data_IF_369718967588
#
_entry.id   IF_369718967588
#
_cell.length_a   1.000
_cell.length_b   1.000
_cell.length_c   1.000
_cell.angle_alpha   90.00
_cell.angle_beta   90.00
_cell.angle_gamma   90.00
#
_symmetry.space_group_name_H-M   'P 1'
#
loop_
_entity.id
_entity.type
_entity.pdbx_description
1 polymer ?
#
# COMPACT_ATOMS: atom_id res chain seq x y z
N UNK A 1 -23.02 8.67 5.07
CA UNK A 1 -21.98 9.05 5.97
C UNK A 1 -22.84 8.91 6.95
N UNK A 2 -21.83 7.98 7.70
CA UNK A 2 -22.79 6.98 9.18
C UNK A 2 -22.02 7.99 10.17
N UNK A 3 -22.95 8.74 10.68
CA UNK A 3 -22.53 9.27 12.37
C UNK A 3 -24.23 9.16 12.62
N UNK A 4 -24.12 8.91 13.89
CA UNK A 4 -25.35 9.04 14.69
C UNK A 4 -26.38 10.74 14.53
N UNK A 5 -27.45 10.76 15.08
CA UNK A 5 -28.17 12.04 14.37
C UNK A 5 -27.39 12.94 15.14
N UNK A 6 -27.00 12.85 16.32
CA UNK A 6 -26.36 14.30 17.28
C UNK A 6 -25.23 14.64 16.81
N UNK A 7 -24.28 13.62 15.92
CA UNK A 7 -23.02 13.70 15.65
C UNK A 7 -22.76 13.44 14.06
N UNK A 8 -22.75 14.14 13.10
CA UNK A 8 -22.35 13.98 12.02
C UNK A 8 -20.90 14.12 11.61
N UNK A 9 -20.34 12.69 11.19
CA UNK A 9 -18.84 12.65 11.31
C UNK A 9 -18.51 13.78 9.45
N UNK A 10 -17.79 14.67 9.51
CA UNK A 10 -17.54 15.54 8.16
C UNK A 10 -16.92 14.45 6.97
N UNK A 11 -15.93 13.62 7.53
CA UNK A 11 -15.54 12.92 6.39
C UNK A 11 -15.52 11.30 7.02
N UNK A 12 -15.44 10.42 6.16
CA UNK A 12 -15.09 8.55 6.61
C UNK A 12 -14.09 8.40 8.04
N UNK A 13 -14.36 7.64 8.03
CA UNK A 13 -13.36 7.53 9.37
C UNK A 13 -12.41 6.98 8.89
N UNK A 14 -11.26 7.47 8.36
CA UNK A 14 -10.33 6.50 7.68
C UNK A 14 -8.64 6.32 9.05
N UNK A 15 -8.23 5.57 9.01
CA UNK A 15 -6.94 5.42 9.97
C UNK A 15 -6.27 7.04 10.19
N UNK A 16 -5.88 7.75 8.87
CA UNK A 16 -5.25 8.95 9.25
C UNK A 16 -6.22 10.63 10.09
N UNK A 17 -7.46 10.08 9.93
CA UNK A 17 -8.71 10.94 10.76
C UNK A 17 -8.74 10.43 11.71
N UNK A 18 -8.50 9.65 12.80
CA UNK A 18 -8.76 9.47 14.34
C UNK A 18 -8.08 10.85 15.04
N UNK A 19 -6.99 11.10 14.37
CA UNK A 19 -6.53 11.73 15.74
C UNK A 19 -7.30 13.36 15.57
N UNK A 20 -7.55 13.73 14.23
CA UNK A 20 -8.41 15.19 13.79
C UNK A 20 -10.17 14.66 14.74
N UNK A 21 -10.47 13.57 15.17
CA UNK A 21 -11.75 13.34 15.60
C UNK A 21 -11.50 13.14 17.05
N UNK A 22 -10.70 12.76 17.41
CA UNK A 22 -9.98 12.20 18.91
C UNK A 22 -9.19 13.53 19.55
N UNK A 23 -8.79 14.22 18.95
CA UNK A 23 -8.13 15.66 19.17
C UNK A 23 -8.76 16.87 18.90
N UNK A 24 -9.03 18.26 19.45
CA UNK A 24 -9.55 19.45 18.73
C UNK A 24 -8.30 20.29 18.34
N UNK A 25 -7.25 19.50 18.59
CA UNK A 25 -5.53 20.37 18.82
C UNK A 25 -5.12 20.34 17.73
N UNK A 26 -4.92 21.67 16.87
CA UNK A 26 -4.55 21.78 14.99
C UNK A 26 -3.00 21.21 15.21
N UNK A 27 -2.18 21.71 15.96
CA UNK A 27 -0.91 21.11 16.32
C UNK A 27 -0.74 19.90 16.84
N UNK A 28 -1.24 18.90 17.17
CA UNK A 28 -1.01 17.38 16.94
C UNK A 28 -1.64 17.13 15.73
N UNK A 29 -2.97 17.46 15.23
CA UNK A 29 -2.86 17.07 14.00
C UNK A 29 -1.95 17.07 12.62
N UNK A 30 -1.15 18.38 12.48
CA UNK A 30 -0.03 18.84 11.66
C UNK A 30 0.70 17.75 12.11
N UNK A 31 1.40 17.74 13.07
CA UNK A 31 2.82 16.74 13.72
C UNK A 31 2.22 15.21 12.93
N UNK A 32 0.78 14.78 13.38
CA UNK A 32 0.53 13.77 12.62
C UNK A 32 0.65 13.10 11.22
N UNK A 33 0.16 14.54 10.44
CA UNK A 33 0.11 14.71 9.80
C UNK A 33 1.40 14.18 8.62
N UNK A 34 2.10 15.33 9.20
CA UNK A 34 3.85 14.90 9.00
C UNK A 34 4.24 14.00 8.99
N UNK A 35 4.28 13.42 10.42
CA UNK A 35 4.70 11.88 10.38
C UNK A 35 3.98 10.46 9.57
N UNK A 36 2.90 10.85 9.51
CA UNK A 36 2.10 9.85 8.24
C UNK A 36 2.72 10.21 6.86
N UNK A 37 3.02 11.61 6.57
CA UNK A 37 3.43 11.39 4.92
C UNK A 37 4.60 10.76 5.20
N UNK A 38 5.51 11.52 6.00
CA UNK A 38 7.03 10.53 6.08
C UNK A 38 7.13 9.00 6.37
N UNK A 39 5.91 8.66 6.96
CA UNK A 39 5.45 7.01 7.18
C UNK A 39 6.01 6.52 5.45
N UNK A 40 4.89 7.09 4.77
CA UNK A 40 4.46 7.11 3.48
C UNK A 40 5.78 7.10 2.64
N UNK A 41 6.51 7.38 2.64
CA UNK A 41 7.93 7.95 1.58
C UNK A 41 8.59 6.16 1.97
N UNK A 42 8.47 6.11 3.00
CA UNK A 42 9.55 5.10 3.16
C UNK A 42 8.96 3.99 3.07
N UNK A 43 7.48 3.54 3.28
CA UNK A 43 7.43 2.31 2.20
C UNK A 43 7.11 2.06 0.95
N UNK A 44 6.83 3.19 0.05
CA UNK A 44 6.69 2.92 -1.10
C UNK A 44 7.79 2.44 -1.97
N UNK A 45 8.96 3.07 -1.70
CA UNK A 45 10.17 2.18 -1.99
C UNK A 45 10.07 0.68 -1.73
N UNK A 46 10.38 0.75 -0.60
CA UNK A 46 10.59 -0.66 0.40
C UNK A 46 9.62 -1.74 -0.46
N UNK A 47 8.42 -1.47 -0.95
CA UNK A 47 7.04 -2.47 -1.67
C UNK A 47 7.88 -2.19 -3.29
N UNK A 48 8.46 -1.64 -3.73
CA UNK A 48 8.65 -1.86 -5.24
C UNK A 48 10.28 -2.45 -5.04
N UNK A 49 10.98 -2.61 -3.98
CA UNK A 49 12.04 -3.37 -3.80
C UNK A 49 11.76 -5.19 -3.71
N UNK A 50 10.41 -5.10 -2.85
CA UNK A 50 9.97 -6.66 -2.69
C UNK A 50 9.34 -7.24 -3.93
N UNK A 51 8.78 -6.09 -4.68
CA UNK A 51 7.94 -6.93 -5.50
C UNK A 51 8.89 -7.07 -6.91
N UNK A 52 10.20 -6.33 -7.15
CA UNK A 52 11.00 -6.67 -8.52
C UNK A 52 11.89 -8.49 -8.13
N UNK A 53 12.05 -8.23 -6.80
CA UNK A 53 12.60 -9.19 -6.26
C UNK A 53 12.13 -10.51 -5.95
N UNK A 54 10.61 -10.09 -6.43
CA UNK A 54 9.65 -11.79 -6.00
C UNK A 54 9.27 -12.00 -7.78
N UNK A 55 9.22 -11.02 -8.26
CA UNK A 55 9.31 -11.40 -9.62
C UNK A 55 10.12 -11.79 -10.32
N UNK A 56 11.63 -11.54 -10.23
CA UNK A 56 12.58 -11.94 -10.30
C UNK A 56 13.07 -14.24 -9.86
N UNK A 57 12.34 -14.01 -8.76
CA UNK A 57 12.51 -15.54 -8.19
C UNK A 57 11.72 -16.13 -8.97
N UNK A 58 10.47 -15.83 -9.21
CA UNK A 58 9.68 -16.66 -10.10
C UNK A 58 9.98 -16.43 -11.13
N UNK A 59 10.80 -16.13 -11.99
CA UNK A 59 11.72 -16.62 -12.98
C UNK A 59 12.69 -17.30 -12.83
N UNK A 60 13.43 -17.47 -12.13
CA UNK A 60 14.00 -18.55 -11.61
C UNK A 60 13.66 -19.88 -11.61
N UNK A 61 12.41 -19.58 -10.66
CA UNK A 61 11.79 -21.01 -10.82
C UNK A 61 10.86 -21.84 -12.16
N UNK A 62 10.90 -20.78 -13.55
CA UNK A 62 10.34 -20.85 -14.30
C UNK A 62 8.85 -20.85 -14.38
N UNK A 63 8.60 -20.10 -13.27
CA UNK A 63 6.45 -19.67 -13.32
C UNK A 63 6.80 -18.19 -14.13
N UNK A 64 7.56 -17.76 -14.48
CA UNK A 64 7.24 -16.34 -14.97
C UNK A 64 8.93 -16.57 -16.13
N UNK A 65 8.11 -15.19 -17.17
CA UNK A 65 9.37 -15.38 -18.06
C UNK A 65 10.70 -15.07 -17.95
N UNK A 66 11.78 -15.78 -18.63
CA UNK A 66 13.33 -15.45 -18.52
C UNK A 66 13.62 -14.01 -18.45
N UNK A 67 12.95 -12.91 -19.34
CA UNK A 67 13.12 -11.72 -19.36
C UNK A 67 13.11 -10.89 -18.31
N UNK A 68 12.10 -11.98 -16.79
CA UNK A 68 11.79 -11.01 -15.64
C UNK A 68 13.12 -11.26 -14.70
N UNK A 69 14.34 -11.88 -14.92
CA UNK A 69 14.79 -12.98 -14.32
C UNK A 69 16.55 -11.72 -14.41
N UNK A 70 16.06 -11.07 -15.98
CA UNK A 70 17.33 -10.98 -15.98
C UNK A 70 17.93 -9.19 -15.64
N UNK A 71 19.48 -9.38 -14.94
CA UNK A 71 20.08 -7.80 -14.38
C UNK A 71 20.68 -7.21 -15.33
N UNK A 72 20.72 -5.73 -14.50
CA UNK A 72 21.53 -5.00 -15.62
C UNK A 72 22.74 -4.96 -15.28
N UNK A 73 24.03 -5.00 -15.73
CA UNK A 73 24.96 -5.05 -15.67
C UNK A 73 25.99 -3.85 -15.08
N UNK A 74 24.69 -2.56 -15.59
CA UNK A 74 25.73 -1.41 -15.24
C UNK A 74 24.39 -0.73 -13.89
N UNK A 75 23.54 -1.36 -13.51
CA UNK A 75 22.88 -1.02 -12.21
C UNK A 75 22.73 -2.27 -11.36
N UNK A 76 23.03 -3.04 -11.74
CA UNK A 76 23.15 -4.62 -11.13
C UNK A 76 22.19 -4.87 -10.10
N UNK A 77 20.68 -4.40 -10.85
CA UNK A 77 19.21 -4.41 -10.35
C UNK A 77 18.22 -5.08 -12.01
N UNK A 78 17.51 -5.88 -11.50
CA UNK A 78 16.50 -6.05 -12.41
C UNK A 78 15.42 -5.10 -12.72
N UNK A 79 16.11 -4.18 -13.93
CA UNK A 79 15.34 -3.11 -14.93
C UNK A 79 14.13 -3.49 -15.11
N UNK A 80 13.92 -4.40 -15.65
CA UNK A 80 12.49 -4.90 -16.51
C UNK A 80 11.62 -5.47 -15.60
N UNK A 81 11.93 -6.33 -14.39
CA UNK A 81 10.94 -6.44 -13.69
C UNK A 81 10.76 -5.44 -12.44
N UNK A 82 11.63 -4.52 -12.67
CA UNK A 82 11.11 -2.99 -11.90
C UNK A 82 10.62 -1.92 -12.81
N UNK A 83 10.23 -2.14 -13.61
CA UNK A 83 9.52 -1.43 -14.49
C UNK A 83 8.09 -1.92 -14.77
N UNK A 84 7.89 -3.44 -14.66
CA UNK A 84 6.74 -4.30 -14.66
C UNK A 84 5.76 -3.72 -13.52
N UNK A 85 6.74 -3.82 -12.68
CA UNK A 85 6.07 -3.61 -11.45
C UNK A 85 5.82 -2.69 -10.48
N UNK A 86 6.25 -1.47 -11.20
CA UNK A 86 5.81 0.12 -11.62
C UNK A 86 4.66 0.18 -12.20
N UNK A 87 4.25 -0.57 -13.43
CA UNK A 87 3.62 -0.54 -14.10
C UNK A 87 2.19 -0.92 -13.85
N UNK A 88 2.21 -2.55 -13.19
CA UNK A 88 0.84 -2.71 -12.33
C UNK A 88 1.05 -2.26 -10.60
N UNK A 89 1.63 -1.36 -10.54
CA UNK A 89 1.31 -0.46 -9.17
C UNK A 89 0.66 0.62 -9.80
N UNK A 90 0.87 1.22 -10.61
CA UNK A 90 0.29 2.59 -11.19
C UNK A 90 -1.51 2.00 -11.76
N UNK A 91 -1.34 1.01 -12.51
CA UNK A 91 -2.54 0.43 -13.15
C UNK A 91 -3.43 0.07 -11.90
N UNK A 92 -2.82 -0.63 -10.64
CA UNK A 92 -3.73 -0.91 -9.45
C UNK A 92 -3.87 0.52 -8.88
N UNK A 93 -3.28 1.69 -8.63
CA UNK A 93 -3.36 3.08 -8.26
C UNK A 93 -4.26 3.52 -9.29
N UNK A 94 -4.95 3.19 -10.65
CA UNK A 94 -5.61 3.56 -11.37
C UNK A 94 -7.39 2.88 -11.24
N UNK A 95 -6.84 1.50 -11.03
CA UNK A 95 -8.47 0.81 -10.85
C UNK A 95 -8.84 1.06 -9.12
N UNK A 96 -7.65 1.72 -8.64
CA UNK A 96 -8.08 1.88 -6.58
C UNK A 96 -9.17 3.26 -6.99
N UNK A 97 -8.54 4.45 -7.77
CA UNK A 97 -8.78 5.63 -7.63
C UNK A 97 -10.58 5.46 -8.42
N UNK A 98 -10.23 4.94 -9.69
CA UNK A 98 -11.36 5.29 -10.59
C UNK A 98 -12.73 3.81 -10.58
N UNK A 99 -12.47 3.08 -9.39
CA UNK A 99 -13.21 1.79 -9.27
C UNK A 99 -13.51 1.26 -7.88
N UNK A 100 -14.60 1.16 -7.48
CA UNK A 100 -14.19 0.07 -5.77
C UNK A 100 -14.13 -0.75 -5.74
N UNK A 101 -13.64 -1.81 -7.11
CA UNK A 101 -13.48 -3.10 -7.07
C UNK A 101 -11.92 -3.75 -6.54
N UNK A 102 -11.01 -2.45 -5.94
CA UNK A 102 -10.37 -2.73 -4.90
C UNK A 102 -10.01 -2.19 -4.03
N UNK A 103 -11.20 -1.87 -3.57
CA UNK A 103 -11.93 -1.57 -1.93
C UNK A 103 -12.00 -2.41 -0.81
N UNK A 104 -11.71 -3.44 -1.62
CA UNK A 104 -11.93 -4.88 -0.80
C UNK A 104 -10.52 -5.40 -0.58
N UNK A 105 -9.49 -5.11 -1.66
CA UNK A 105 -7.91 -6.05 -1.14
C UNK A 105 -7.01 -4.34 -0.59
N UNK A 106 -7.25 -4.14 -0.39
CA UNK A 106 -6.77 -2.62 0.98
C UNK A 106 -5.59 -3.60 1.73
N UNK A 107 -4.60 -3.11 1.62
CA UNK A 107 -3.75 -3.21 2.84
C UNK A 107 -4.16 -4.06 4.14
N UNK A 108 -4.82 -3.50 4.52
CA UNK A 108 -5.61 -3.03 5.76
C UNK A 108 -6.45 -4.57 5.96
N UNK A 109 -7.18 -5.07 4.84
CA UNK A 109 -7.70 -6.46 4.93
C UNK A 109 -6.50 -7.35 5.05
N UNK A 110 -5.38 -7.55 4.30
CA UNK A 110 -4.20 -8.29 4.62
C UNK A 110 -3.92 -8.48 6.44
N UNK A 111 -3.79 -7.31 6.92
CA UNK A 111 -3.54 -7.31 8.12
C UNK A 111 -4.51 -7.68 8.68
N UNK A 112 -5.90 -7.13 8.88
CA UNK A 112 -7.12 -8.04 9.32
C UNK A 112 -7.27 -9.64 9.36
N UNK A 113 -7.12 -9.61 8.20
CA UNK A 113 -6.94 -11.59 7.59
C UNK A 113 -6.02 -12.22 8.37
N UNK A 114 -4.85 -11.51 8.75
CA UNK A 114 -3.42 -12.19 9.52
C UNK A 114 -4.31 -12.46 10.92
N UNK A 115 -5.00 -10.87 11.35
CA UNK A 115 -5.27 -10.78 12.54
C UNK A 115 -6.27 -12.20 13.11
N UNK A 116 -7.27 -12.12 12.36
CA UNK A 116 -8.17 -13.39 12.20
C UNK A 116 -7.87 -14.70 12.25
N UNK A 117 -7.05 -15.12 11.34
CA UNK A 117 -6.30 -16.57 11.19
C UNK A 117 -5.26 -16.64 12.20
N UNK A 118 -5.10 -15.62 12.81
CA UNK A 118 -3.48 -15.64 14.16
C UNK A 118 -4.35 -15.91 15.35
N UNK A 119 -5.71 -15.48 15.67
CA UNK A 119 -6.78 -15.76 16.76
C UNK A 119 -7.51 -16.74 16.71
N UNK A 120 -7.46 -17.68 15.46
CA UNK A 120 -8.32 -19.24 15.23
C UNK A 120 -7.36 -20.18 15.50
N UNK A 121 -5.96 -19.71 16.21
CA UNK A 121 -5.02 -20.93 16.51
C UNK A 121 -4.96 -20.33 18.04
#
# INVERSE_FOLDING_TARGET
MSGTQYYKIVFPPYYSSFVILASPSVILSVIFAIGFFLGGIFYMPQNQIIASRMMLAFAFDSLAPAKLGEVSERFHVPVISTLIALLISLLSLWIYVYTNWLGFFSQLFAVAFSFSLRLLR
#
